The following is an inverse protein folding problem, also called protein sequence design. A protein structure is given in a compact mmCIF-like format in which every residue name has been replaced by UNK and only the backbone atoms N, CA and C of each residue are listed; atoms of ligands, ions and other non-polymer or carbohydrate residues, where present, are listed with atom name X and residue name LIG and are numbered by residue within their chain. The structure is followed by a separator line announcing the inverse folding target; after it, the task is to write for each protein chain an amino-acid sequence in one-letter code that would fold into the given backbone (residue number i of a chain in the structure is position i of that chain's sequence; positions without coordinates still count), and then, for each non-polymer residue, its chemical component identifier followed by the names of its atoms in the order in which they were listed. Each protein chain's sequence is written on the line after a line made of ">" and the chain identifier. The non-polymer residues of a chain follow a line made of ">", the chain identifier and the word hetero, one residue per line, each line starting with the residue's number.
data_IF_082832988836
#
_entry.id   IF_082832988836
#
_cell.length_a   1.000
_cell.length_b   1.000
_cell.length_c   1.000
_cell.angle_alpha   90.00
_cell.angle_beta   90.00
_cell.angle_gamma   90.00
#
_symmetry.space_group_name_H-M   'P 1'
#
loop_
_entity.id
_entity.type
_entity.pdbx_description
1 polymer ?
#
# COMPACT_ATOMS: atom_id res chain seq x y z
N UNK A 1 -17.56 -23.27 12.44
CA UNK A 1 -17.13 -21.86 12.22
C UNK A 1 -17.39 -21.29 10.98
N UNK A 2 -17.88 -20.76 10.62
CA UNK A 2 -18.25 -20.18 9.45
C UNK A 2 -16.69 -19.31 9.03
N UNK A 3 -15.93 -20.09 7.64
CA UNK A 3 -14.63 -19.81 7.38
C UNK A 3 -14.72 -18.37 6.45
N UNK A 4 -13.88 -17.52 6.97
CA UNK A 4 -13.89 -16.00 5.64
C UNK A 4 -13.49 -16.29 4.45
N UNK A 5 -14.55 -15.89 3.37
CA UNK A 5 -14.64 -16.14 1.94
C UNK A 5 -14.13 -14.94 1.70
N UNK A 6 -13.19 -14.20 0.93
CA UNK A 6 -12.39 -12.88 0.17
C UNK A 6 -13.57 -13.34 -0.78
N UNK A 7 -13.73 -12.00 -0.89
CA UNK A 7 -14.93 -11.16 -2.23
C UNK A 7 -14.17 -9.98 -2.33
N UNK A 8 -14.40 -9.37 -4.00
CA UNK A 8 -13.77 -8.21 -4.07
C UNK A 8 -14.29 -6.95 -3.51
N UNK A 9 -15.96 -7.01 -3.30
CA UNK A 9 -16.55 -6.08 -2.06
C UNK A 9 -15.65 -5.99 -0.76
N UNK A 10 -15.65 -6.84 -0.34
CA UNK A 10 -14.36 -7.02 0.86
C UNK A 10 -13.58 -6.49 0.90
N UNK A 11 -12.32 -6.54 -0.69
CA UNK A 11 -11.32 -5.62 -0.86
C UNK A 11 -11.46 -4.41 -0.88
N UNK A 12 -12.31 -3.76 -1.58
CA UNK A 12 -13.07 -2.60 -1.71
C UNK A 12 -13.34 -2.02 -0.62
N UNK A 13 -14.28 -2.52 0.04
CA UNK A 13 -14.45 -1.76 1.81
C UNK A 13 -13.27 -1.71 2.52
N UNK A 14 -11.95 -2.25 2.40
CA UNK A 14 -10.72 -1.68 2.93
C UNK A 14 -10.00 -0.97 2.14
N UNK A 15 -10.16 -0.40 1.09
CA UNK A 15 -9.10 0.37 0.27
C UNK A 15 -9.36 1.51 -0.45
N UNK A 16 -10.85 1.54 -0.44
CA UNK A 16 -12.01 2.88 -0.80
C UNK A 16 -13.13 2.73 0.67
N UNK A 17 -12.74 2.68 1.80
CA UNK A 17 -13.68 3.51 2.64
C UNK A 17 -14.10 5.18 2.46
N UNK A 18 -15.61 5.17 2.48
CA UNK A 18 -16.36 6.06 2.29
C UNK A 18 -16.29 7.04 0.70
N UNK A 19 -15.60 6.13 -0.11
CA UNK A 19 -15.75 6.27 -1.73
C UNK A 19 -16.97 6.21 -2.29
N UNK A 20 -18.02 7.51 -3.25
CA UNK A 20 -19.08 6.61 -3.24
C UNK A 20 -19.22 6.16 -5.01
N UNK A 21 -18.20 6.49 -5.55
CA UNK A 21 -18.20 6.18 -6.68
C UNK A 21 -17.13 5.53 -7.24
N UNK A 22 -17.01 4.03 -8.27
CA UNK A 22 -15.84 3.79 -8.45
C UNK A 22 -15.22 3.99 -9.23
N UNK A 23 -13.55 4.30 -9.12
CA UNK A 23 -12.64 5.28 -9.63
C UNK A 23 -12.37 6.53 -9.34
N UNK A 24 -12.67 6.99 -7.63
CA UNK A 24 -12.51 8.07 -7.12
C UNK A 24 -11.17 7.73 -6.19
N UNK A 25 -10.61 8.70 -5.77
CA UNK A 25 -9.30 8.68 -4.87
C UNK A 25 -9.93 8.95 -3.67
N UNK A 26 -9.52 8.15 -2.47
CA UNK A 26 -9.67 7.67 -1.18
C UNK A 26 -8.55 8.31 -0.42
N UNK A 27 -8.94 9.12 0.07
CA UNK A 27 -7.56 10.10 0.83
C UNK A 27 -7.45 9.26 2.57
N UNK A 28 -8.49 8.04 2.63
CA UNK A 28 -8.71 7.81 3.84
C UNK A 28 -7.89 6.01 4.18
N UNK A 29 -7.47 5.84 2.97
CA UNK A 29 -6.96 4.57 2.67
C UNK A 29 -5.96 4.31 3.80
N UNK A 30 -4.92 5.20 4.41
CA UNK A 30 -4.10 4.60 4.92
C UNK A 30 -3.88 5.64 6.50
N UNK A 31 -5.20 6.24 7.09
CA UNK A 31 -5.66 6.21 8.24
C UNK A 31 -5.25 5.32 9.11
N UNK A 32 -5.02 5.89 10.69
CA UNK A 32 -4.87 4.99 11.74
C UNK A 32 -5.75 3.76 11.94
N UNK A 33 -7.29 4.76 11.62
CA UNK A 33 -8.67 4.34 12.26
C UNK A 33 -8.99 3.06 11.09
N UNK A 34 -8.26 3.15 9.20
CA UNK A 34 -9.17 2.82 8.23
C UNK A 34 -9.01 1.55 8.54
N UNK A 35 -10.44 0.65 7.46
CA UNK A 35 -10.58 -0.15 7.12
C UNK A 35 -8.97 -1.15 6.86
N UNK A 36 -8.22 -0.82 6.07
CA UNK A 36 -7.19 -1.31 5.83
C UNK A 36 -6.36 -1.63 6.72
N UNK A 37 -5.85 -0.41 7.53
CA UNK A 37 -4.73 -0.43 8.35
C UNK A 37 -5.45 -1.81 9.22
N UNK A 38 -6.56 -1.56 9.86
CA UNK A 38 -7.47 -2.52 11.28
C UNK A 38 -7.24 -3.82 10.66
N UNK A 39 -7.72 -4.10 9.09
CA UNK A 39 -7.26 -5.54 8.68
C UNK A 39 -5.94 -6.42 8.38
N UNK A 40 -5.10 -5.65 8.59
CA UNK A 40 -3.50 -5.87 8.74
C UNK A 40 -3.17 -6.92 10.28
N UNK A 41 -2.74 -8.21 9.88
CA UNK A 41 -2.02 -8.43 10.85
C UNK A 41 -0.64 -7.85 11.59
N UNK A 42 -0.40 -7.22 12.64
CA UNK A 42 0.94 -7.03 12.80
C UNK A 42 2.29 -7.21 12.52
N UNK A 43 1.94 -8.78 12.51
CA UNK A 43 3.48 -9.08 12.29
C UNK A 43 3.36 -10.38 10.61
N UNK A 44 2.39 -9.22 9.80
CA UNK A 44 2.54 -9.71 8.69
C UNK A 44 3.89 -9.57 7.44
N UNK A 45 3.84 -10.60 6.91
CA UNK A 45 4.97 -10.54 5.70
C UNK A 45 4.73 -9.44 4.69
N UNK A 46 5.15 -8.06 4.65
CA UNK A 46 5.58 -7.16 3.32
C UNK A 46 6.16 -7.19 2.80
N UNK A 47 6.66 -7.97 1.42
CA UNK A 47 7.49 -7.53 0.43
C UNK A 47 6.95 -6.38 -0.36
N UNK A 48 8.13 -5.52 -0.61
CA UNK A 48 8.38 -4.81 -1.55
C UNK A 48 9.20 -5.00 -2.53
N UNK A 49 8.91 -5.24 -3.84
CA UNK A 49 9.15 -5.91 -5.42
C UNK A 49 9.81 -7.11 -5.56
N UNK A 50 10.54 -7.13 -4.28
CA UNK A 50 11.38 -8.75 -4.29
C UNK A 50 11.62 -9.34 -2.46
N UNK A 51 11.25 -10.44 -2.71
CA UNK A 51 11.43 -11.00 -1.20
C UNK A 51 12.29 -11.83 -0.88
N UNK A 52 13.43 -12.46 -2.01
CA UNK A 52 14.18 -13.47 -2.15
C UNK A 52 15.58 -12.84 -3.02
N UNK A 53 15.43 -12.08 -3.75
CA UNK A 53 16.46 -10.92 -4.43
C UNK A 53 17.63 -10.55 -3.71
N UNK A 54 19.15 -10.01 -3.84
CA UNK A 54 19.56 -8.73 -3.44
C UNK A 54 19.02 -7.51 -3.84
N UNK A 55 18.49 -7.09 -2.53
CA UNK A 55 17.40 -5.09 -3.15
C UNK A 55 18.89 -4.92 -3.49
N UNK A 56 18.76 -4.06 -4.37
CA UNK A 56 19.49 -2.64 -4.92
C UNK A 56 20.58 -2.37 -4.05
N UNK A 57 21.51 -2.00 -3.83
CA UNK A 57 22.13 -1.31 -3.14
C UNK A 57 21.71 0.54 -3.05
N UNK A 58 21.50 0.70 -2.15
CA UNK A 58 21.08 1.90 -2.04
C UNK A 58 19.85 2.35 -2.60
N UNK A 59 19.04 1.53 -2.81
CA UNK A 59 17.11 1.50 -2.92
C UNK A 59 16.51 1.28 -1.59
N UNK A 60 16.04 2.47 -0.80
CA UNK A 60 15.52 2.63 0.78
C UNK A 60 14.19 1.44 1.12
N UNK A 61 13.61 1.19 -0.01
CA UNK A 61 12.27 0.78 0.10
C UNK A 61 11.94 -0.46 -0.52
N UNK A 62 12.95 -1.50 -0.56
CA UNK A 62 12.77 -2.50 -1.15
C UNK A 62 13.08 -3.49 0.00
N UNK A 63 12.17 -5.12 0.00
CA UNK A 63 12.59 -5.89 0.79
C UNK A 63 11.59 -6.55 1.82
N UNK A 64 11.63 -7.17 2.71
CA UNK A 64 10.64 -7.32 3.36
C UNK A 64 10.54 -6.91 5.00
N UNK A 65 9.01 -6.57 5.47
CA UNK A 65 8.65 -5.59 6.25
C UNK A 65 7.75 -6.60 7.05
N UNK A 66 7.66 -6.03 8.82
CA UNK A 66 6.47 -6.15 9.77
C UNK A 66 5.79 -5.14 9.41
N UNK A 67 4.42 -4.95 9.66
CA UNK A 67 3.84 -3.20 10.07
C UNK A 67 4.49 -2.45 10.08
N UNK A 68 5.05 -2.66 11.32
CA UNK A 68 5.79 -1.63 12.33
C UNK A 68 7.08 -0.89 11.69
N UNK A 69 7.65 -2.10 10.70
CA UNK A 69 8.90 -1.78 10.11
C UNK A 69 8.70 -1.02 8.40
N UNK A 70 7.86 -1.52 8.10
CA UNK A 70 6.77 -0.94 6.80
C UNK A 70 6.42 0.52 7.17
N UNK A 71 5.99 0.61 8.56
CA UNK A 71 5.86 2.08 8.50
C UNK A 71 6.88 3.14 9.15
N UNK A 72 8.00 2.56 9.70
CA UNK A 72 9.13 3.70 9.86
C UNK A 72 9.88 3.43 8.53
N UNK A 73 10.05 2.45 8.33
CA UNK A 73 11.21 2.54 7.01
C UNK A 73 11.01 2.76 5.79
N UNK A 74 9.31 2.77 5.19
CA UNK A 74 8.60 3.12 4.31
C UNK A 74 7.58 4.52 4.23
N UNK A 75 6.84 4.23 5.11
CA UNK A 75 5.27 5.03 4.91
C UNK A 75 6.01 6.68 5.81
N UNK A 76 6.19 6.46 6.78
CA UNK A 76 7.05 7.79 7.61
C UNK A 76 7.86 8.23 6.64
N UNK A 77 9.21 8.00 6.32
CA UNK A 77 9.68 8.53 5.28
C UNK A 77 9.11 8.81 4.09
N UNK A 78 8.66 8.45 3.42
CA UNK A 78 7.40 8.69 2.10
C UNK A 78 6.59 10.03 2.49
N UNK A 79 5.91 9.83 3.36
CA UNK A 79 5.10 10.95 4.22
C UNK A 79 5.59 11.93 4.47
N UNK A 80 7.14 12.19 5.25
CA UNK A 80 7.73 12.93 5.50
C UNK A 80 8.36 14.33 3.99
N UNK A 81 7.91 13.61 2.70
CA UNK A 81 8.61 13.98 1.65
C UNK A 81 7.38 14.78 0.86
N UNK A 82 5.70 14.62 1.43
CA UNK A 82 4.46 14.28 1.24
C UNK A 82 4.02 15.85 1.77
N UNK A 83 3.34 16.96 1.17
CA UNK A 83 2.04 17.36 1.54
C UNK A 83 1.29 16.58 2.39
N UNK A 84 1.46 17.27 3.93
CA UNK A 84 0.58 16.49 5.03
C UNK A 84 -1.29 16.17 4.53
N UNK A 85 -1.73 15.25 4.73
CA UNK A 85 -3.28 14.75 3.95
C UNK A 85 -3.61 14.77 2.19
N UNK A 86 -1.86 15.00 1.38
CA UNK A 86 -2.32 14.88 0.06
C UNK A 86 -2.82 13.51 -0.44
N UNK A 87 -1.80 12.56 0.34
CA UNK A 87 -1.99 10.69 0.10
C UNK A 87 -3.23 10.76 -0.15
N UNK A 88 -3.26 9.77 -1.26
CA UNK A 88 -4.59 9.43 -1.86
C UNK A 88 -4.40 8.06 -3.06
N UNK A 89 -5.31 6.99 -2.82
CA UNK A 89 -5.30 5.96 -3.11
C UNK A 89 -6.27 5.85 -4.08
N UNK A 90 -6.38 5.12 -5.47
CA UNK A 90 -7.34 4.62 -5.87
C UNK A 90 -7.21 3.55 -6.45
N UNK A 91 -8.20 2.42 -6.34
CA UNK A 91 -8.30 1.35 -6.92
C UNK A 91 -8.76 1.31 -7.85
N UNK A 92 -7.94 0.50 -9.58
CA UNK A 92 -8.47 0.44 -10.18
C UNK A 92 -9.09 -0.60 -10.37
N UNK A 93 -8.52 -1.82 -10.22
CA UNK A 93 -8.73 -3.24 -10.47
C UNK A 93 -8.67 -4.07 -9.21
N UNK A 94 -9.59 -5.36 -9.09
CA UNK A 94 -9.77 -5.97 -7.85
C UNK A 94 -9.39 -7.34 -8.64
N UNK A 95 -9.37 -8.44 -8.47
CA UNK A 95 -9.37 -10.08 -9.20
C UNK A 95 -8.80 -11.19 -7.48
N UNK A 96 -9.58 -11.79 -7.41
CA UNK A 96 -9.48 -13.15 -6.38
C UNK A 96 -9.57 -13.78 -6.79
N UNK A 97 -8.19 -14.64 -6.22
CA UNK A 97 -7.87 -16.31 -6.51
C UNK A 97 -7.80 -16.41 -5.18
N UNK A 98 -8.56 -17.24 -4.58
CA UNK A 98 -9.04 -17.95 -3.93
C UNK A 98 -8.61 -17.20 -2.37
N UNK A 99 -8.23 -17.20 -1.51
CA UNK A 99 -7.27 -16.45 -0.28
C UNK A 99 -6.48 -14.95 -0.68
N UNK A 100 -6.47 -14.94 -1.85
CA UNK A 100 -5.96 -14.08 -2.23
C UNK A 100 -6.60 -12.74 -3.26
N UNK A 101 -6.12 -11.31 -2.73
CA UNK A 101 -6.74 -10.60 -3.91
C UNK A 101 -5.52 -9.30 -4.76
N UNK A 102 -5.53 -9.32 -5.72
CA UNK A 102 -4.90 -8.88 -6.72
C UNK A 102 -5.43 -7.64 -6.84
N UNK A 103 -4.50 -6.31 -6.44
CA UNK A 103 -5.00 -5.16 -6.55
C UNK A 103 -4.06 -4.13 -7.62
N UNK A 104 -4.86 -3.93 -8.57
CA UNK A 104 -3.99 -2.33 -9.35
C UNK A 104 -4.48 -1.21 -8.60
N UNK A 105 -3.81 -0.15 -8.02
CA UNK A 105 -4.20 1.10 -7.37
C UNK A 105 -3.23 1.88 -8.21
N UNK A 106 -3.49 3.34 -7.94
CA UNK A 106 -2.97 4.90 -8.15
C UNK A 106 -2.64 5.34 -7.23
N UNK A 107 -1.65 5.77 -6.68
CA UNK A 107 -1.12 6.58 -5.58
C UNK A 107 -0.63 8.01 -6.01
N UNK A 108 -1.59 9.13 -5.40
CA UNK A 108 -1.33 10.66 -5.87
C UNK A 108 -1.33 11.14 -4.44
N UNK A 109 -0.09 12.14 -4.82
CA UNK A 109 0.12 13.05 -3.51
C UNK A 109 0.47 14.28 -4.10
N UNK A 110 0.96 15.04 -3.12
CA UNK A 110 1.91 16.98 -3.71
C UNK A 110 2.56 16.46 -2.97
N UNK A 111 3.89 16.41 -4.18
CA UNK A 111 5.31 16.61 -3.20
C UNK A 111 5.91 17.90 -2.16
N UNK A 112 6.68 17.57 -1.03
CA UNK A 112 6.77 19.43 -0.81
C UNK A 112 7.15 20.51 -1.65
N UNK A 113 8.04 20.07 -2.62
CA UNK A 113 9.00 20.63 -3.26
C UNK A 113 7.74 20.92 -4.46
N UNK A 114 6.43 20.76 -4.20
CA UNK A 114 5.37 21.02 -5.23
C UNK A 114 5.24 20.30 -6.38
N UNK A 115 5.87 19.05 -6.73
CA UNK A 115 5.56 18.34 -7.94
C UNK A 115 4.44 17.54 -7.62
N UNK A 116 4.09 16.60 -8.74
CA UNK A 116 3.00 15.64 -7.84
C UNK A 116 3.90 14.25 -7.38
N UNK A 117 3.33 13.38 -6.81
CA UNK A 117 3.45 12.02 -6.46
C UNK A 117 2.13 11.02 -7.05
N UNK A 118 2.98 10.53 -8.33
CA UNK A 118 2.01 9.70 -9.33
C UNK A 118 2.66 7.98 -9.63
N UNK A 119 2.39 7.40 -8.53
CA UNK A 119 3.23 6.40 -8.57
C UNK A 119 1.46 4.79 -8.98
N UNK A 120 2.21 3.57 -9.36
CA UNK A 120 1.48 2.69 -9.82
C UNK A 120 1.60 1.62 -8.95
N UNK A 121 0.90 0.42 -8.70
CA UNK A 121 0.93 -0.43 -8.08
C UNK A 121 0.40 -1.02 -8.12
N UNK A 122 0.94 -2.63 -8.21
CA UNK A 122 0.46 -3.88 -8.06
C UNK A 122 0.03 -4.44 -6.95
N UNK A 123 -0.56 -4.89 -5.38
CA UNK A 123 -0.78 -5.43 -4.51
C UNK A 123 -1.41 -6.80 -4.74
N UNK A 124 -0.25 -7.83 -4.16
CA UNK A 124 -1.49 -9.49 -4.11
C UNK A 124 -1.23 -9.20 -2.23
N UNK A 125 -2.70 -9.44 -1.38
CA UNK A 125 -3.03 -9.11 -0.29
C UNK A 125 -3.22 -10.70 0.15
N UNK A 126 -2.63 -11.42 0.72
CA UNK A 126 -3.18 -12.76 0.99
C UNK A 126 -3.76 -12.55 2.58
N UNK A 127 -4.94 -13.52 2.32
CA UNK A 127 -5.91 -13.46 3.57
C UNK A 127 -5.50 -14.59 4.44
N UNK A 128 -5.58 -14.55 5.84
CA UNK A 128 -6.33 -15.32 6.66
C UNK A 128 -7.60 -16.25 6.95
N UNK A 129 -7.97 -17.36 7.28
CA UNK A 129 -9.33 -17.86 7.54
C UNK A 129 -9.86 -17.08 8.24
N UNK A 130 -9.54 -15.90 8.81
CA UNK A 130 -9.92 -15.05 9.22
C UNK A 130 -10.65 -13.80 9.50
N UNK A 131 -9.93 -13.64 8.05
CA UNK A 131 -9.87 -12.08 6.79
C UNK A 131 -8.95 -11.22 7.28
N UNK A 132 -7.72 -11.94 8.25
CA UNK A 132 -6.72 -10.63 8.44
C UNK A 132 -5.62 -11.08 7.21
N UNK A 133 -5.35 -9.58 6.69
CA UNK A 133 -4.07 -9.61 5.45
C UNK A 133 -3.14 -10.28 6.59
N UNK A 134 -2.20 -11.50 5.95
CA UNK A 134 -1.23 -12.04 6.50
C UNK A 134 0.11 -11.67 5.93
N UNK A 135 -0.10 -11.45 4.06
CA UNK A 135 0.70 -11.16 3.41
C UNK A 135 0.64 -10.08 2.18
N UNK A 136 1.48 -9.52 2.15
CA UNK A 136 1.24 -8.40 1.11
C UNK A 136 2.50 -8.02 0.27
N UNK A 137 2.41 -8.69 -1.14
CA UNK A 137 3.72 -8.29 -2.20
C UNK A 137 2.64 -7.12 -2.56
N UNK A 138 3.65 -5.94 -2.75
CA UNK A 138 3.62 -5.03 -3.25
C UNK A 138 4.85 -4.52 -4.31
N UNK A 139 4.42 -4.37 -5.61
CA UNK A 139 4.90 -3.67 -6.92
C UNK A 139 4.48 -2.51 -7.26
N UNK A 140 5.78 -1.77 -7.18
CA UNK A 140 5.79 -0.11 -7.51
C UNK A 140 7.11 0.77 -8.89
N UNK A 141 6.59 1.21 -8.44
CA UNK A 141 7.88 2.44 -9.29
C UNK A 141 9.04 2.71 -8.44
N UNK A 142 10.35 1.69 -7.91
CA UNK A 142 11.15 2.36 -6.74
C UNK A 142 11.50 3.33 -7.35
N UNK A 143 12.33 3.47 -8.57
CA UNK A 143 12.95 4.87 -8.95
C UNK A 143 12.07 5.84 -8.62
N UNK A 144 10.94 6.22 -8.78
CA UNK A 144 10.11 7.41 -8.77
C UNK A 144 9.80 7.28 -7.13
N UNK A 145 10.15 6.40 -6.13
CA UNK A 145 10.32 6.99 -4.77
C UNK A 145 11.67 7.23 -4.48
N UNK A 146 12.73 6.67 -4.84
CA UNK A 146 14.47 7.43 -4.71
C UNK A 146 14.37 8.73 -5.51
N UNK A 147 13.77 9.51 -6.16
CA UNK A 147 13.20 10.67 -6.87
C UNK A 147 12.55 11.55 -5.59
N UNK A 148 11.93 11.34 -5.62
CA UNK A 148 10.86 11.73 -4.25
C UNK A 148 11.76 12.12 -3.28
N UNK A 149 12.79 10.89 -2.73
CA UNK A 149 13.69 11.32 -1.43
C UNK A 149 15.06 12.09 -1.54
N UNK A 150 15.61 12.02 -3.24
CA UNK A 150 16.58 12.81 -3.55
C UNK A 150 16.39 14.39 -3.41
N UNK A 151 15.05 14.49 -4.15
CA UNK A 151 14.56 15.74 -4.09
C UNK A 151 13.60 16.63 -3.59
N UNK A 152 13.34 15.88 -1.66
CA UNK A 152 13.03 16.65 -0.78
C UNK A 152 13.72 16.05 0.75
N UNK A 153 14.67 15.23 0.59
CA UNK A 153 15.43 15.39 1.93
C UNK A 153 16.74 16.08 1.54
N UNK A 154 16.68 17.31 2.27
CA UNK A 154 18.04 17.92 2.37
C UNK A 154 19.24 17.39 3.63
#
# INVERSE_FOLDING_TARGET
>A
MSTFTLTEAHVRSLLEPGVEKPGEVCYKTFLPDAPLMQAIDPKLRWVITDAEGECIPGVKAEGVFTLEEWETKVRNPLGACLVAGSLGLRTDKVYISGNVAIVETAGSATQKNGKPYNNKYAWFLTFSPEGKIVEIHEYLNTALLERVYAENRS
#
